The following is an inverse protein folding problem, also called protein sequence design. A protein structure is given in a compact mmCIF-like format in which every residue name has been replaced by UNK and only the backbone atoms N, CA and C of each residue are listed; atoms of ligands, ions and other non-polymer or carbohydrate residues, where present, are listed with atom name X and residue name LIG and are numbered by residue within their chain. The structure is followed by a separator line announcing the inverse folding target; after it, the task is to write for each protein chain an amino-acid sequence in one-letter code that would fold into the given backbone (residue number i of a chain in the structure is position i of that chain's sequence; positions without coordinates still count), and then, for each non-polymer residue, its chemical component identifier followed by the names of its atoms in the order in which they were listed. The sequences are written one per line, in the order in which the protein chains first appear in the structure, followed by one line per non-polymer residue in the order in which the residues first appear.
data_IF_841176753571
#
_entry.id   IF_841176753571
#
_cell.length_a   1.000
_cell.length_b   1.000
_cell.length_c   1.000
_cell.angle_alpha   90.00
_cell.angle_beta   90.00
_cell.angle_gamma   90.00
#
_symmetry.space_group_name_H-M   'P 1'
#
loop_
_entity.id
_entity.type
_entity.pdbx_description
1 polymer ?
#
# COMPACT_ATOMS: atom_id res chain seq x y z
N UNK A 1 -21.55 8.71 -39.49
CA UNK A 1 -20.80 8.57 -37.99
C UNK A 1 -21.14 9.33 -36.58
N UNK A 2 -22.51 9.19 -36.53
CA UNK A 2 -22.88 9.66 -35.22
C UNK A 2 -23.87 8.21 -34.59
N UNK A 3 -23.46 7.11 -34.07
CA UNK A 3 -23.88 6.43 -32.94
C UNK A 3 -23.03 5.95 -31.93
N UNK A 4 -22.18 6.44 -31.54
CA UNK A 4 -20.72 6.47 -30.21
C UNK A 4 -20.87 7.37 -29.13
N UNK A 5 -21.80 8.16 -29.40
CA UNK A 5 -21.82 9.38 -28.61
C UNK A 5 -22.65 9.29 -27.21
N UNK A 6 -23.33 8.28 -27.23
CA UNK A 6 -24.00 7.78 -26.04
C UNK A 6 -23.30 6.76 -24.93
N UNK A 7 -22.40 6.23 -25.73
CA UNK A 7 -21.61 5.33 -24.75
C UNK A 7 -20.63 6.16 -24.48
N UNK A 8 -20.37 7.39 -24.33
CA UNK A 8 -19.03 8.43 -24.25
C UNK A 8 -19.66 9.00 -22.77
N UNK A 9 -21.28 9.07 -22.52
CA UNK A 9 -21.95 9.56 -21.96
C UNK A 9 -21.72 9.20 -20.55
N UNK A 10 -20.48 9.61 -19.83
CA UNK A 10 -20.15 9.09 -18.35
C UNK A 10 -20.71 10.03 -17.49
N UNK A 11 -21.47 9.93 -16.55
CA UNK A 11 -22.51 10.68 -16.04
C UNK A 11 -21.19 10.87 -14.86
N UNK A 12 -20.69 12.28 -14.71
CA UNK A 12 -19.40 13.07 -14.58
C UNK A 12 -19.32 12.92 -13.21
N UNK A 13 -20.83 12.94 -12.24
CA UNK A 13 -20.92 13.09 -10.99
C UNK A 13 -20.96 11.69 -10.35
N UNK A 14 -21.30 10.52 -10.53
CA UNK A 14 -20.72 9.06 -10.16
C UNK A 14 -19.38 8.79 -10.24
N UNK A 15 -18.45 8.66 -11.73
CA UNK A 15 -17.13 8.77 -11.60
C UNK A 15 -16.75 9.43 -10.78
N UNK A 16 -16.51 10.59 -10.36
CA UNK A 16 -15.76 11.21 -9.06
C UNK A 16 -15.99 10.38 -7.56
N UNK A 17 -16.99 10.60 -7.39
CA UNK A 17 -17.46 10.15 -6.33
C UNK A 17 -17.05 8.66 -6.11
N UNK A 18 -17.31 7.63 -7.03
CA UNK A 18 -16.58 6.17 -6.74
C UNK A 18 -15.36 6.00 -6.79
N UNK A 19 -14.74 6.82 -7.49
CA UNK A 19 -13.23 7.30 -6.87
C UNK A 19 -12.22 7.56 -6.08
N UNK A 20 -13.27 8.77 -5.16
CA UNK A 20 -13.22 9.23 -3.67
C UNK A 20 -13.47 7.57 -2.98
N UNK A 21 -14.52 7.36 -3.15
CA UNK A 21 -14.90 5.68 -2.14
C UNK A 21 -13.76 4.84 -2.44
N UNK A 22 -13.50 4.37 -3.46
CA UNK A 22 -12.54 3.57 -3.92
C UNK A 22 -11.23 4.42 -3.11
N UNK A 23 -10.28 4.84 -3.72
CA UNK A 23 -9.53 5.78 -2.90
C UNK A 23 -9.10 5.63 -1.45
N UNK A 24 -10.57 5.89 -0.60
CA UNK A 24 -10.49 5.46 1.11
C UNK A 24 -10.42 4.46 1.37
N UNK A 25 -11.63 3.80 0.84
CA UNK A 25 -11.65 2.01 0.88
C UNK A 25 -10.33 1.26 1.01
N UNK A 26 -9.59 1.65 0.12
CA UNK A 26 -8.55 0.85 -0.32
C UNK A 26 -7.42 1.32 1.05
N UNK A 27 -7.09 2.63 0.93
CA UNK A 27 -6.22 3.30 1.65
C UNK A 27 -6.85 2.74 3.29
N UNK A 28 -7.82 2.77 3.67
CA UNK A 28 -8.50 2.45 5.03
C UNK A 28 -7.89 0.66 5.64
N UNK A 29 -8.24 -0.18 4.60
CA UNK A 29 -7.60 -1.34 4.30
C UNK A 29 -6.82 -1.69 4.26
N UNK A 30 -5.67 -0.73 3.78
CA UNK A 30 -4.62 -1.32 3.65
C UNK A 30 -4.11 -0.23 5.29
N UNK A 31 -4.23 0.73 5.84
CA UNK A 31 -4.02 1.24 7.20
C UNK A 31 -4.60 -0.19 8.26
N UNK A 32 -5.69 -0.30 8.17
CA UNK A 32 -6.47 -1.24 9.11
C UNK A 32 -5.74 -2.56 9.11
N UNK A 33 -5.47 -3.16 8.06
CA UNK A 33 -4.88 -4.82 7.70
C UNK A 33 -3.46 -4.65 7.76
N UNK A 34 -2.99 -3.88 7.31
CA UNK A 34 -1.31 -3.84 7.23
C UNK A 34 -0.55 -2.98 8.46
N UNK A 35 -0.83 -1.44 7.91
CA UNK A 35 -0.55 -0.14 9.33
C UNK A 35 -0.66 -0.69 10.33
N UNK A 36 -1.53 -0.89 11.16
CA UNK A 36 -1.29 -1.24 12.56
C UNK A 36 -1.39 -2.17 13.28
N UNK A 37 -0.86 -3.54 12.84
CA UNK A 37 0.12 -4.82 13.12
C UNK A 37 1.36 -4.43 12.91
N UNK A 38 1.97 -3.55 11.63
CA UNK A 38 3.37 -3.24 12.03
C UNK A 38 3.84 -2.04 13.06
N UNK A 39 2.99 -0.74 13.24
CA UNK A 39 2.77 -0.38 14.20
C UNK A 39 3.18 -0.90 15.38
N UNK A 40 1.90 -1.80 15.96
CA UNK A 40 1.70 -1.93 16.83
C UNK A 40 2.89 -3.28 17.57
N UNK A 41 3.25 -4.01 16.74
CA UNK A 41 4.85 -4.71 16.92
C UNK A 41 6.12 -3.94 16.98
N UNK A 42 6.05 -2.80 16.51
CA UNK A 42 7.46 -1.62 16.35
C UNK A 42 6.77 -1.09 18.49
N UNK A 43 5.61 -1.13 18.87
CA UNK A 43 5.53 -0.54 20.10
C UNK A 43 5.40 -1.51 20.80
N UNK A 44 5.10 -3.19 20.92
CA UNK A 44 5.23 -4.04 21.82
C UNK A 44 6.75 -4.54 22.02
N UNK A 45 7.10 -3.77 21.16
CA UNK A 45 9.19 -4.68 21.19
C UNK A 45 9.23 -5.73 21.46
N UNK A 46 8.13 -6.70 20.30
CA UNK A 46 8.77 -7.69 20.24
C UNK A 46 9.49 -8.08 19.24
N UNK A 47 10.06 -9.58 19.08
CA UNK A 47 11.13 -10.03 18.34
C UNK A 47 10.42 -9.55 16.79
N UNK A 48 11.48 -9.12 15.92
CA UNK A 48 11.07 -8.26 14.43
C UNK A 48 11.70 -9.76 13.77
N UNK A 49 10.54 -10.63 13.76
CA UNK A 49 10.37 -11.68 12.68
C UNK A 49 10.33 -11.26 11.38
N UNK A 50 10.93 -10.18 10.37
CA UNK A 50 10.42 -9.90 9.44
C UNK A 50 11.53 -10.71 8.13
N UNK A 51 11.02 -10.75 7.49
CA UNK A 51 11.77 -11.64 6.44
C UNK A 51 12.76 -10.29 6.30
N UNK A 52 13.95 -10.63 5.41
CA UNK A 52 15.23 -10.01 4.78
C UNK A 52 15.04 -9.89 3.23
N UNK A 53 14.29 -9.12 2.95
CA UNK A 53 14.15 -9.54 0.89
C UNK A 53 15.44 -8.65 0.30
N UNK A 54 16.33 -7.72 1.15
CA UNK A 54 17.21 -7.02 0.17
C UNK A 54 18.54 -7.39 1.22
N UNK A 55 18.20 -8.46 2.07
CA UNK A 55 19.74 -8.78 3.15
C UNK A 55 20.48 -7.25 4.04
N UNK A 56 19.45 -6.15 3.65
CA UNK A 56 19.89 -5.22 4.87
C UNK A 56 19.48 -5.45 6.46
N UNK A 57 19.01 -6.38 6.90
CA UNK A 57 18.58 -6.75 8.39
C UNK A 57 17.30 -6.57 8.62
N UNK A 58 16.76 -7.35 9.31
CA UNK A 58 15.33 -7.63 9.49
C UNK A 58 14.31 -6.29 10.16
N UNK A 59 15.38 -5.57 11.25
CA UNK A 59 14.87 -4.36 11.70
C UNK A 59 14.27 -3.40 10.90
N UNK A 60 15.70 -3.16 10.12
CA UNK A 60 15.61 -2.00 9.14
C UNK A 60 14.85 -1.84 8.11
N UNK A 61 14.88 -3.02 7.51
CA UNK A 61 13.59 -3.07 6.61
C UNK A 61 11.68 -3.70 6.97
N UNK A 62 12.13 -3.85 8.35
CA UNK A 62 11.09 -3.47 8.82
C UNK A 62 10.22 -2.59 9.11
N UNK A 63 11.16 -1.42 9.85
CA UNK A 63 10.61 -0.07 9.87
C UNK A 63 10.88 0.53 8.88
N UNK A 64 11.22 0.67 7.51
CA UNK A 64 10.72 1.09 6.41
C UNK A 64 9.47 0.53 5.76
N UNK A 65 9.04 -0.08 6.44
CA UNK A 65 7.91 -0.95 5.82
C UNK A 65 6.63 -0.50 6.45
N UNK A 66 7.17 -0.19 7.72
CA UNK A 66 6.03 0.31 8.56
C UNK A 66 5.59 1.64 8.32
N UNK A 67 6.50 2.24 7.93
CA UNK A 67 6.80 3.95 7.59
C UNK A 67 5.70 3.73 6.10
N UNK A 68 6.37 2.68 5.00
CA UNK A 68 5.39 2.79 3.99
C UNK A 68 4.07 2.52 4.40
N UNK A 69 3.93 1.48 4.57
CA UNK A 69 1.99 1.14 4.87
C UNK A 69 1.72 2.05 5.81
N UNK A 70 2.20 2.45 7.16
CA UNK A 70 1.08 2.95 7.90
C UNK A 70 1.05 4.60 8.08
N UNK A 71 2.57 5.10 8.07
CA UNK A 71 2.32 6.66 7.61
C UNK A 71 1.99 6.74 6.13
N UNK A 72 1.72 5.93 4.70
CA UNK A 72 2.07 6.63 3.83
C UNK A 72 0.32 5.94 3.23
N UNK A 73 -0.12 5.44 4.11
CA UNK A 73 -1.61 5.23 4.26
C UNK A 73 -2.27 6.22 4.86
N UNK A 74 -1.94 6.41 5.89
CA UNK A 74 -2.40 7.62 6.59
C UNK A 74 -2.52 8.47 5.73
N UNK A 75 -1.49 9.38 5.06
CA UNK A 75 -1.15 10.49 4.32
C UNK A 75 -2.02 10.50 2.88
N UNK A 76 -2.23 8.72 2.85
CA UNK A 76 -3.48 8.29 1.15
C UNK A 76 -5.02 8.48 1.43
N UNK A 77 -5.21 8.22 3.21
CA UNK A 77 -6.70 8.56 3.62
C UNK A 77 -6.65 10.19 3.58
N UNK A 78 -5.92 10.97 4.25
CA UNK A 78 -5.91 12.43 4.42
C UNK A 78 -5.97 13.02 3.07
N UNK A 79 -5.45 12.35 1.85
CA UNK A 79 -6.09 12.78 0.54
C UNK A 79 -4.82 13.73 0.16
N UNK A 80 -3.51 13.91 1.06
CA UNK A 80 -2.40 15.06 0.88
C UNK A 80 -1.19 14.03 0.76
N UNK A 81 -0.63 14.75 -0.52
CA UNK A 81 0.67 13.92 -1.78
C UNK A 81 0.01 12.55 -1.66
N UNK A 82 -1.10 12.33 -2.01
CA UNK A 82 -1.45 11.69 -2.51
C UNK A 82 -0.62 10.09 -3.67
N UNK A 83 0.34 11.26 -4.56
CA UNK A 83 1.06 10.75 -5.95
C UNK A 83 2.66 10.25 -5.27
N UNK A 84 2.70 10.77 -4.48
CA UNK A 84 4.05 10.51 -3.82
C UNK A 84 3.79 9.09 -2.72
N UNK A 85 2.87 9.21 -2.06
CA UNK A 85 2.41 7.68 -1.09
C UNK A 85 1.92 6.45 -1.90
N UNK A 86 1.54 6.57 -3.18
CA UNK A 86 1.26 5.60 -3.58
C UNK A 86 2.43 5.41 -4.41
N UNK A 87 3.63 5.79 -4.90
CA UNK A 87 4.81 5.20 -5.18
C UNK A 87 5.23 4.55 -4.39
N UNK A 88 5.61 5.53 -2.93
CA UNK A 88 6.32 4.85 -2.01
C UNK A 88 5.43 3.47 -1.52
N UNK A 89 4.25 3.57 -1.42
CA UNK A 89 3.22 2.13 -1.41
C UNK A 89 3.68 1.26 -1.92
N UNK A 90 3.58 0.99 -3.43
CA UNK A 90 4.18 0.59 -5.05
C UNK A 90 4.93 -0.06 -4.62
N UNK A 91 6.44 0.84 -4.47
CA UNK A 91 7.76 -0.31 -4.48
C UNK A 91 8.17 -0.79 -3.61
N UNK A 92 6.94 -0.48 -2.06
CA UNK A 92 6.85 -1.43 -0.97
C UNK A 92 6.52 -2.75 -1.29
N UNK A 93 5.54 -2.80 -1.66
CA UNK A 93 4.49 -4.06 -2.35
C UNK A 93 5.36 -4.60 -3.51
N UNK A 94 6.50 -3.78 -4.19
CA UNK A 94 7.14 -4.58 -5.41
C UNK A 94 8.27 -5.81 -4.77
N UNK A 95 8.95 -4.81 -3.32
CA UNK A 95 10.13 -5.41 -2.38
C UNK A 95 8.95 -6.71 -1.68
N UNK A 96 7.58 -6.83 -1.22
CA UNK A 96 7.58 -8.09 -0.73
C UNK A 96 6.92 -9.08 -1.75
N UNK A 97 6.18 -9.19 -3.23
CA UNK A 97 6.67 -9.69 -4.18
C UNK A 97 7.11 -10.21 -4.51
N UNK A 98 8.74 -9.49 -4.72
CA UNK A 98 10.32 -9.90 -4.88
C UNK A 98 10.29 -10.91 -3.50
N UNK A 99 10.23 -10.95 -2.45
CA UNK A 99 10.85 -11.24 -1.46
C UNK A 99 9.64 -12.55 -1.28
N UNK A 100 8.36 -12.95 -1.75
CA UNK A 100 7.30 -13.84 -1.96
C UNK A 100 8.42 -14.30 -2.64
N UNK A 101 8.53 -14.16 -3.85
CA UNK A 101 9.03 -14.74 -5.02
C UNK A 101 10.22 -15.29 -4.79
N UNK A 102 11.11 -14.89 -4.33
CA UNK A 102 12.38 -15.27 -3.51
C UNK A 102 12.40 -16.91 -2.54
N UNK A 103 11.26 -16.38 -1.67
CA UNK A 103 11.20 -17.48 -0.32
C UNK A 103 10.49 -18.46 -1.01
N UNK A 104 9.67 -18.49 -2.27
CA UNK A 104 8.95 -19.49 -2.94
C UNK A 104 10.17 -19.98 -3.94
N UNK A 105 11.00 -19.71 -4.71
CA UNK A 105 11.78 -19.98 -5.37
C UNK A 105 13.02 -20.93 -5.20
N UNK A 106 13.25 -20.95 -3.49
CA UNK A 106 13.85 -22.81 -3.01
C UNK A 106 15.24 -21.82 -2.76
N UNK A 107 15.33 -21.43 -1.84
CA UNK A 107 17.01 -20.81 -0.98
C UNK A 107 15.91 -21.19 0.49
N UNK A 108 16.40 -22.11 1.00
CA UNK A 108 16.70 -22.53 2.37
C UNK A 108 17.93 -21.73 3.02
#
# INVERSE_FOLDING_TARGET
MSKYSFLTKTPKQWSDSGLLIFRVGVAFLLLYGHGFDKLSTILSGQEIQFFDPIGIGANTSYYLAAFAEGICAILLVLGLFSRYASLILVINFLVIVYAHKFFISGRV
#
